data_IF_951100258973
#
_entry.id   IF_951100258973
#
_cell.length_a   1.000
_cell.length_b   1.000
_cell.length_c   1.000
_cell.angle_alpha   90.00
_cell.angle_beta   90.00
_cell.angle_gamma   90.00
#
_symmetry.space_group_name_H-M   'P 1'
#
loop_
_entity.id
_entity.type
_entity.pdbx_description
1 polymer ?
#
# COMPACT_ATOMS: atom_id res chain seq x y z
N UNK A 1 22.67 23.62 -12.60
CA UNK A 1 21.57 23.22 -13.13
C UNK A 1 21.26 21.81 -12.43
N UNK A 2 20.46 21.83 -11.36
CA UNK A 2 20.20 20.85 -10.12
C UNK A 2 18.75 20.17 -11.17
N UNK A 3 18.37 19.04 -11.20
CA UNK A 3 17.34 18.00 -11.48
C UNK A 3 16.92 17.96 -10.23
N UNK A 4 15.47 18.76 -9.88
CA UNK A 4 14.50 17.95 -8.97
C UNK A 4 13.80 16.75 -9.95
N UNK A 5 14.09 15.55 -9.44
CA UNK A 5 13.60 14.60 -10.15
C UNK A 5 11.99 14.74 -9.28
N UNK A 6 11.02 14.76 -9.43
CA UNK A 6 9.93 14.67 -8.36
C UNK A 6 9.54 13.19 -8.87
N UNK A 7 9.79 12.32 -8.12
CA UNK A 7 9.09 10.94 -7.80
C UNK A 7 7.75 10.99 -7.51
N UNK A 8 6.84 11.16 -8.72
CA UNK A 8 5.91 11.22 -8.59
C UNK A 8 5.19 9.29 -8.11
N UNK A 9 5.08 9.11 -6.84
CA UNK A 9 4.42 7.86 -6.53
C UNK A 9 3.13 7.77 -7.14
N UNK A 10 2.97 7.32 -8.41
CA UNK A 10 1.91 6.78 -8.91
C UNK A 10 1.03 6.57 -7.91
N UNK A 11 -0.34 6.87 -7.74
CA UNK A 11 -1.02 6.04 -7.44
C UNK A 11 -1.49 4.56 -7.79
N UNK A 12 -1.15 3.75 -6.91
CA UNK A 12 -1.53 2.51 -7.44
C UNK A 12 -2.88 2.15 -7.02
N UNK A 13 -3.59 2.48 -8.23
CA UNK A 13 -5.09 2.48 -7.89
C UNK A 13 -4.79 0.91 -7.27
N UNK A 14 -6.12 0.69 -6.10
CA UNK A 14 -6.06 -0.56 -5.34
C UNK A 14 -6.99 -1.35 -6.92
N UNK A 15 -6.53 -2.31 -8.02
CA UNK A 15 -7.14 -2.91 -8.93
C UNK A 15 -8.34 -3.49 -8.08
N UNK A 16 -9.81 -2.83 -8.56
CA UNK A 16 -10.89 -3.89 -8.00
C UNK A 16 -10.98 -5.05 -8.00
N UNK A 17 -11.35 -5.88 -7.34
CA UNK A 17 -11.56 -7.64 -8.00
C UNK A 17 -12.90 -6.88 -7.79
N UNK A 18 -13.45 -7.98 -9.19
CA UNK A 18 -14.99 -8.45 -9.35
C UNK A 18 -15.22 -9.80 -8.72
N UNK A 19 -15.90 -9.38 -7.61
CA UNK A 19 -15.95 -11.27 -6.44
C UNK A 19 -17.00 -11.64 -6.89
N UNK A 20 -18.51 -10.88 -7.76
CA UNK A 20 -19.53 -11.08 -8.14
C UNK A 20 -19.22 -12.12 -9.24
N UNK A 21 -18.74 -11.72 -10.62
CA UNK A 21 -18.06 -12.48 -11.37
C UNK A 21 -17.29 -13.42 -11.34
N UNK A 22 -16.16 -13.32 -10.23
CA UNK A 22 -15.59 -14.84 -9.54
C UNK A 22 -16.66 -15.48 -9.36
N UNK A 23 -17.46 -15.38 -8.48
CA UNK A 23 -18.32 -16.30 -7.62
C UNK A 23 -19.58 -16.62 -9.06
N UNK A 24 -19.57 -15.92 -9.56
CA UNK A 24 -20.75 -16.42 -11.05
C UNK A 24 -19.69 -17.67 -11.24
N UNK A 25 -18.41 -17.14 -12.05
CA UNK A 25 -17.32 -18.85 -12.18
C UNK A 25 -17.23 -20.05 -11.62
N UNK A 26 -17.18 -19.70 -10.66
CA UNK A 26 -16.91 -20.61 -9.29
C UNK A 26 -18.46 -21.59 -9.23
N UNK A 27 -19.22 -20.65 -9.52
CA UNK A 27 -20.59 -21.53 -9.39
C UNK A 27 -20.96 -22.66 -10.19
N UNK A 28 -20.25 -21.82 -11.76
CA UNK A 28 -20.44 -22.64 -12.98
C UNK A 28 -19.18 -23.59 -13.61
N UNK A 29 -18.17 -23.72 -11.94
CA UNK A 29 -16.66 -24.34 -12.32
C UNK A 29 -16.07 -24.34 -13.45
N UNK A 30 -16.00 -22.93 -14.27
CA UNK A 30 -15.29 -22.28 -14.90
C UNK A 30 -14.12 -21.86 -14.93
N UNK A 31 -13.21 -23.70 -14.78
CA UNK A 31 -11.53 -23.57 -14.78
C UNK A 31 -10.45 -22.65 -14.84
N UNK A 32 -11.27 -22.06 -16.75
CA UNK A 32 -10.34 -21.70 -17.49
C UNK A 32 -10.37 -20.01 -16.69
N UNK A 33 -11.35 -19.36 -15.79
CA UNK A 33 -11.72 -18.21 -15.49
C UNK A 33 -10.93 -18.15 -14.09
N UNK A 34 -11.34 -19.13 -13.63
CA UNK A 34 -11.01 -19.10 -12.06
C UNK A 34 -9.50 -19.51 -11.65
N UNK A 35 -9.33 -20.47 -12.58
CA UNK A 35 -7.40 -21.26 -11.73
C UNK A 35 -6.53 -19.66 -12.20
N UNK A 36 -6.36 -19.02 -12.90
CA UNK A 36 -5.11 -17.73 -13.34
C UNK A 36 -5.55 -16.86 -11.89
N UNK A 37 -7.07 -16.61 -11.87
CA UNK A 37 -7.09 -15.88 -10.53
C UNK A 37 -5.87 -16.58 -9.16
N UNK A 38 -6.28 -17.38 -8.89
CA UNK A 38 -5.76 -18.32 -7.47
C UNK A 38 -4.31 -18.28 -8.00
N UNK A 39 -3.45 -18.23 -9.21
CA UNK A 39 -2.38 -19.05 -9.73
C UNK A 39 -1.68 -17.39 -9.23
N UNK A 40 -2.11 -16.53 -9.85
CA UNK A 40 -1.52 -14.66 -9.25
C UNK A 40 -1.31 -14.16 -8.10
N UNK A 41 -2.29 -14.79 -7.44
CA UNK A 41 -2.54 -14.14 -5.86
C UNK A 41 -0.57 -14.33 -5.08
N UNK A 42 0.00 -15.54 -5.26
CA UNK A 42 1.02 -15.36 -4.55
C UNK A 42 2.03 -14.17 -5.01
N UNK A 43 2.18 -13.85 -6.16
CA UNK A 43 2.88 -12.51 -7.19
C UNK A 43 2.34 -11.56 -6.64
N UNK A 44 0.74 -11.70 -6.02
CA UNK A 44 0.42 -10.17 -5.89
C UNK A 44 0.41 -9.85 -4.41
N UNK A 45 0.01 -10.89 -3.43
CA UNK A 45 0.49 -10.83 -1.50
C UNK A 45 2.10 -10.38 -1.64
N UNK A 46 2.91 -10.97 -2.61
CA UNK A 46 4.50 -10.58 -2.75
C UNK A 46 4.64 -9.02 -2.75
N UNK A 47 3.89 -8.30 -3.44
CA UNK A 47 4.46 -7.01 -4.17
C UNK A 47 3.32 -6.08 -3.38
N UNK A 48 2.35 -6.56 -2.83
CA UNK A 48 1.34 -5.74 -1.91
C UNK A 48 2.43 -5.64 -0.30
N UNK A 49 2.62 -6.58 0.18
CA UNK A 49 3.55 -6.66 0.80
C UNK A 49 4.96 -5.69 1.06
N UNK A 50 5.61 -5.94 0.15
CA UNK A 50 6.80 -5.09 -0.35
C UNK A 50 6.50 -3.87 -0.52
N UNK A 51 5.23 -3.25 -1.12
CA UNK A 51 4.88 -1.88 -1.43
C UNK A 51 4.71 -1.21 -0.19
N UNK A 52 3.95 -1.80 0.58
CA UNK A 52 3.67 -1.44 2.30
C UNK A 52 4.89 -1.64 2.75
N UNK A 53 6.04 -1.98 3.19
CA UNK A 53 6.90 -1.52 4.07
C UNK A 53 8.20 -0.95 3.12
N UNK A 54 8.04 -0.99 1.88
CA UNK A 54 8.43 0.37 1.26
C UNK A 54 7.97 2.00 2.06
N UNK A 55 6.66 2.27 1.69
CA UNK A 55 6.01 3.43 2.05
C UNK A 55 6.44 3.61 3.54
N UNK A 56 6.02 2.49 4.87
CA UNK A 56 6.25 2.65 5.69
C UNK A 56 7.55 3.31 6.13
N UNK A 57 8.59 2.46 5.74
CA UNK A 57 9.97 2.91 5.61
C UNK A 57 10.44 4.80 5.09
N UNK A 58 9.90 4.83 4.43
CA UNK A 58 9.72 6.28 3.80
C UNK A 58 9.27 7.18 4.88
N UNK A 59 7.67 6.62 5.20
CA UNK A 59 7.02 7.56 6.29
C UNK A 59 7.52 8.02 7.91
N UNK A 60 8.66 6.79 7.86
CA UNK A 60 9.44 6.20 8.88
C UNK A 60 10.58 7.45 9.18
N UNK A 61 10.99 7.75 8.00
CA UNK A 61 12.35 8.65 7.50
C UNK A 61 12.10 9.80 8.06
N UNK A 62 11.08 10.29 6.89
CA UNK A 62 10.48 11.74 7.33
C UNK A 62 10.12 11.84 8.28
N UNK A 63 9.37 11.32 9.21
CA UNK A 63 9.15 11.61 10.78
C UNK A 63 10.46 11.67 11.69
N UNK A 64 11.60 10.85 11.57
CA UNK A 64 12.69 11.24 12.24
C UNK A 64 12.96 12.39 12.01
N UNK A 65 13.47 12.88 10.40
CA UNK A 65 13.76 14.26 9.95
C UNK A 65 13.26 15.20 10.09
N UNK A 66 11.42 15.32 10.52
CA UNK A 66 10.59 16.04 11.22
C UNK A 66 11.30 16.73 12.29
N UNK A 67 10.82 15.05 13.43
CA UNK A 67 11.37 15.53 14.84
C UNK A 67 12.96 15.99 14.97
N UNK A 68 13.83 15.56 13.98
CA UNK A 68 15.22 16.74 14.42
C UNK A 68 15.22 17.61 13.84
N UNK A 69 14.41 18.72 12.83
CA UNK A 69 14.24 19.78 12.56
C UNK A 69 13.22 20.10 13.77
N UNK A 70 12.31 20.08 14.47
CA UNK A 70 11.97 20.59 15.93
C UNK A 70 12.78 20.26 16.90
N UNK A 71 13.07 19.49 16.53
CA UNK A 71 14.55 19.35 18.00
C UNK A 71 16.00 20.89 17.91
N UNK A 72 16.01 20.86 16.51
CA UNK A 72 16.87 22.31 16.19
C UNK A 72 16.98 23.37 16.74
N UNK A 73 15.14 23.71 16.29
CA UNK A 73 14.74 24.77 16.55
C UNK A 73 14.80 25.32 18.26
N UNK A 74 14.35 23.99 18.77
CA UNK A 74 14.11 23.99 20.34
C UNK A 74 15.76 23.79 21.38
N UNK A 75 16.61 23.71 20.31
CA UNK A 75 17.45 24.09 20.68
C UNK A 75 18.82 24.90 20.78
N UNK A 76 18.11 25.91 19.54
CA UNK A 76 18.66 26.86 19.01
C UNK A 76 20.02 26.60 18.38
N UNK A 77 20.14 25.30 18.08
CA UNK A 77 21.31 25.00 17.27
C UNK A 77 20.90 25.23 15.52
N UNK A 78 21.53 26.35 15.10
CA UNK A 78 21.13 27.05 14.11
C UNK A 78 22.26 25.94 13.12
N UNK A 79 21.68 25.41 11.98
CA UNK A 79 22.86 24.57 10.93
C UNK A 79 23.81 25.43 10.39
N UNK A 80 24.99 24.90 9.94
CA UNK A 80 25.98 25.20 9.84
C UNK A 80 25.82 26.41 8.64
N UNK A 81 26.17 27.47 8.58
CA UNK A 81 26.26 28.67 7.83
C UNK A 81 26.48 28.58 6.77
N UNK A 82 26.85 27.27 5.70
CA UNK A 82 27.16 27.18 4.43
C UNK A 82 25.80 27.10 3.66
N UNK A 83 24.87 26.97 4.41
CA UNK A 83 23.68 26.63 3.52
C UNK A 83 22.31 27.42 3.98
N UNK A 84 21.72 28.72 3.35
CA UNK A 84 21.01 29.75 3.96
C UNK A 84 20.04 28.85 4.00
N UNK A 85 19.69 28.21 5.00
CA UNK A 85 18.14 27.52 5.30
C UNK A 85 17.55 28.33 6.39
N UNK A 86 16.55 28.50 5.41
CA UNK A 86 15.03 30.10 6.42
C UNK A 86 14.95 28.43 7.72
N UNK A 87 14.95 28.88 8.64
CA UNK A 87 14.54 28.07 9.74
C UNK A 87 12.58 27.95 8.94
N UNK A 88 12.22 26.99 9.29
CA UNK A 88 11.35 25.90 8.68
C UNK A 88 10.35 26.59 9.79
N UNK A 89 9.29 27.24 9.61
CA UNK A 89 8.23 28.01 10.38
C UNK A 89 7.27 26.77 10.71
N UNK A 90 6.89 26.99 12.05
CA UNK A 90 5.89 26.00 13.11
C UNK A 90 5.30 25.45 11.72
N UNK A 91 4.22 26.36 11.27
CA UNK A 91 3.50 26.09 10.30
C UNK A 91 3.50 25.01 9.41
N UNK A 92 5.02 25.04 8.66
CA UNK A 92 5.70 24.23 7.94
C UNK A 92 5.88 23.00 8.17
N UNK A 93 6.16 22.48 9.90
CA UNK A 93 6.70 21.31 10.64
C UNK A 93 5.09 21.22 10.97
N UNK A 94 4.12 22.12 11.52
CA UNK A 94 3.06 21.47 11.49
C UNK A 94 1.84 20.87 10.25
N UNK A 95 2.20 21.51 9.18
CA UNK A 95 1.65 20.81 7.78
C UNK A 95 2.29 19.85 7.18
N UNK A 96 3.97 19.55 7.53
CA UNK A 96 4.45 18.23 7.21
C UNK A 96 4.09 17.16 8.14
N UNK A 97 3.90 17.39 9.07
CA UNK A 97 3.54 16.58 10.14
C UNK A 97 1.89 15.50 9.74
N UNK A 98 1.03 16.55 9.30
CA UNK A 98 -0.20 16.45 9.01
C UNK A 98 -0.35 15.37 7.56
N UNK A 99 1.19 15.87 7.04
CA UNK A 99 0.88 15.38 4.94
C UNK A 99 1.68 13.58 5.63
N UNK A 100 2.30 13.48 6.97
CA UNK A 100 2.78 12.45 7.21
C UNK A 100 1.23 11.74 7.93
N UNK A 101 1.05 11.81 9.01
CA UNK A 101 -0.56 11.33 9.14
C UNK A 101 -1.54 10.80 8.25
N UNK A 102 -2.14 11.75 7.01
CA UNK A 102 -2.60 11.15 6.10
C UNK A 102 -2.22 10.14 5.62
N UNK A 103 -0.82 10.32 4.92
CA UNK A 103 -0.11 9.28 4.30
C UNK A 103 -0.15 7.72 4.87
N UNK A 104 0.73 8.08 7.01
CA UNK A 104 -0.41 6.57 7.68
C UNK A 104 -1.36 5.80 7.40
N UNK A 105 -2.55 6.73 6.90
CA UNK A 105 -3.63 6.69 7.55
C UNK A 105 -3.95 6.03 6.16
N UNK A 106 -3.79 6.56 4.68
CA UNK A 106 -4.01 5.74 3.42
C UNK A 106 -3.48 4.34 3.55
N UNK A 107 -1.88 4.53 4.06
CA UNK A 107 -1.19 3.16 4.29
C UNK A 107 -2.52 2.32 4.73
N UNK A 108 -2.38 2.37 6.15
CA UNK A 108 -3.42 1.35 6.88
C UNK A 108 -4.55 0.99 6.15
N UNK A 109 -5.25 1.34 5.86
CA UNK A 109 -6.37 1.77 4.43
C UNK A 109 -5.94 0.77 3.77
N UNK A 110 -5.04 0.71 2.93
CA UNK A 110 -4.53 0.28 1.79
C UNK A 110 -4.14 -1.18 2.27
N UNK A 111 -3.53 -1.40 3.29
CA UNK A 111 -3.45 -2.66 3.95
C UNK A 111 -4.46 -3.46 4.78
N UNK A 112 -5.23 -2.58 5.02
CA UNK A 112 -6.59 -3.41 5.63
C UNK A 112 -7.55 -4.09 4.86
N UNK A 113 -7.60 -2.89 3.23
CA UNK A 113 -8.32 -4.05 1.95
C UNK A 113 -7.66 -5.22 1.31
N UNK A 114 -6.76 -4.95 1.21
CA UNK A 114 -5.62 -6.03 0.71
C UNK A 114 -5.61 -7.25 1.22
N UNK A 115 -5.68 -6.94 3.09
CA UNK A 115 -6.28 -7.91 3.68
C UNK A 115 -7.72 -9.06 3.82
N UNK A 116 -8.53 -7.75 3.49
CA UNK A 116 -10.09 -8.36 3.30
C UNK A 116 -10.27 -9.07 2.05
N UNK A 117 -9.56 -8.95 0.93
CA UNK A 117 -9.37 -9.37 -0.20
C UNK A 117 -8.72 -10.67 -0.39
N UNK A 118 -7.65 -10.77 0.44
CA UNK A 118 -6.90 -11.72 0.42
C UNK A 118 -7.75 -13.21 1.10
N UNK A 119 -8.08 -12.64 1.99
CA UNK A 119 -9.36 -13.67 3.21
C UNK A 119 -10.55 -13.88 2.34
N UNK A 120 -10.71 -13.28 1.50
CA UNK A 120 -11.90 -13.19 0.31
C UNK A 120 -12.01 -14.36 -0.66
N UNK A 121 -10.55 -14.40 -1.04
CA UNK A 121 -10.26 -14.94 -2.44
C UNK A 121 -9.67 -16.48 -1.49
N UNK A 122 -9.18 -16.72 -0.51
CA UNK A 122 -8.84 -17.48 0.14
C UNK A 122 -10.12 -18.63 0.52
N UNK A 123 -11.74 -18.14 1.17
CA UNK A 123 -12.61 -18.35 1.11
C UNK A 123 -13.01 -19.16 -0.07
N UNK A 124 -12.95 -18.10 -1.34
CA UNK A 124 -13.47 -18.65 -2.46
C UNK A 124 -12.47 -19.53 -3.13
N UNK A 125 -11.28 -19.47 -2.66
CA UNK A 125 -10.68 -20.69 -3.18
C UNK A 125 -10.90 -21.86 -2.69
N UNK A 126 -11.09 -21.93 -0.84
CA UNK A 126 -11.38 -23.68 -0.67
C UNK A 126 -12.89 -23.94 -1.14
N UNK A 127 -14.25 -22.73 -1.43
CA UNK A 127 -15.27 -22.80 -1.85
C UNK A 127 -15.33 -23.57 -3.22
N UNK A 128 -14.51 -23.17 -4.13
CA UNK A 128 -14.01 -23.74 -5.37
C UNK A 128 -13.40 -25.16 -5.27
N UNK A 129 -12.58 -25.68 -4.40
CA UNK A 129 -12.49 -27.10 -4.30
C UNK A 129 -13.43 -28.16 -3.86
N UNK A 130 -14.50 -27.56 -2.96
CA UNK A 130 -15.36 -28.42 -2.52
C UNK A 130 -16.06 -28.60 -3.58
N UNK A 131 -16.38 -27.54 -4.01
CA UNK A 131 -17.63 -27.44 -5.65
C UNK A 131 -18.01 -27.89 -6.53
N UNK A 132 -16.13 -27.84 -7.19
CA UNK A 132 -15.59 -27.80 -7.94
C UNK A 132 -14.38 -28.81 -8.27
N UNK A 133 -14.52 -29.85 -7.30
CA UNK A 133 -13.29 -30.89 -6.71
C UNK A 133 -13.28 -31.89 -8.31
N UNK A 134 -12.21 -32.66 -8.67
CA UNK A 134 -11.73 -33.45 -9.52
C UNK A 134 -13.04 -34.79 -10.01
N UNK A 135 -13.80 -34.57 -10.65
CA UNK A 135 -14.59 -35.92 -10.93
C UNK A 135 -15.91 -34.99 -11.33
N UNK A 136 -16.03 -33.93 -10.28
CA UNK A 136 -17.24 -33.02 -10.64
C UNK A 136 -17.78 -32.31 -12.08
N UNK A 137 -18.41 -32.97 -12.97
CA UNK A 137 -18.63 -32.16 -14.25
C UNK A 137 -18.71 -30.84 -14.39
N UNK A 138 -17.92 -29.91 -15.00
CA UNK A 138 -17.77 -29.28 -15.55
C UNK A 138 -18.72 -28.54 -16.35
N UNK A 139 -19.34 -27.29 -16.03
CA UNK A 139 -20.44 -27.22 -17.64
C UNK A 139 -19.78 -26.25 -18.13
#
# INVERSE_FOLDING_TARGET
MLLLVLAAAMPQTAQSMDFPALDTAIERCERAIVLPVFATEAQRRSTAVTGFYREQAQIVVERIALADKRRAIREGTAPPATEAIVPATDQELALGQLALDDRQRALDERRRLETMRQEAIDLKRQYFLVRCGPGKKSG
#
